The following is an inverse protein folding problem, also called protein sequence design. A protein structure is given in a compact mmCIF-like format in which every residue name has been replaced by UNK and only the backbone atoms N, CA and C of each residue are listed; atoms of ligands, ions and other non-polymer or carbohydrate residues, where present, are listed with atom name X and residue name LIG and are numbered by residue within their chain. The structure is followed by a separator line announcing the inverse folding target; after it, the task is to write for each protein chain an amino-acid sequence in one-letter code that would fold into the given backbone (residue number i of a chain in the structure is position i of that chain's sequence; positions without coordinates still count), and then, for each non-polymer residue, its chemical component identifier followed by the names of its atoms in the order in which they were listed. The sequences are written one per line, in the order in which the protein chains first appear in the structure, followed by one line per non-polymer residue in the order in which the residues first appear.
data_IF_372794749792
#
_entry.id   IF_372794749792
#
_cell.length_a   1.000
_cell.length_b   1.000
_cell.length_c   1.000
_cell.angle_alpha   90.00
_cell.angle_beta   90.00
_cell.angle_gamma   90.00
#
_symmetry.space_group_name_H-M   'P 1'
#
loop_
_entity.id
_entity.type
_entity.pdbx_description
1 polymer ?
#
# COMPACT_ATOMS: atom_id res chain seq x y z
N UNK A 1 -23.42 -11.68 2.03
CA UNK A 1 -24.73 -11.42 2.19
C UNK A 1 -25.11 -10.76 3.22
N UNK A 2 -25.41 -10.07 2.97
CA UNK A 2 -26.43 -9.36 4.40
C UNK A 2 -27.18 -9.84 4.95
N UNK A 3 -27.17 -9.68 6.55
CA UNK A 3 -28.07 -10.36 7.68
C UNK A 3 -29.53 -10.15 7.42
N UNK A 4 -29.60 -9.32 6.14
CA UNK A 4 -31.37 -8.66 6.23
C UNK A 4 -32.30 -9.51 5.77
N UNK A 5 -31.22 -10.70 4.86
CA UNK A 5 -32.51 -11.99 3.76
C UNK A 5 -32.63 -12.61 4.48
N UNK A 6 -31.77 -12.94 5.64
CA UNK A 6 -32.60 -14.52 6.94
C UNK A 6 -33.78 -14.22 7.77
N UNK A 7 -33.98 -12.60 8.30
CA UNK A 7 -35.24 -12.28 8.85
C UNK A 7 -36.45 -12.41 8.32
N UNK A 8 -36.63 -12.08 7.01
CA UNK A 8 -37.83 -12.04 6.24
C UNK A 8 -38.36 -13.59 5.82
N UNK A 9 -37.39 -14.94 5.85
CA UNK A 9 -37.60 -16.40 5.82
C UNK A 9 -38.39 -16.98 6.62
N UNK A 10 -38.18 -16.34 7.87
CA UNK A 10 -39.21 -17.18 9.17
C UNK A 10 -40.43 -16.61 9.98
N UNK A 11 -40.98 -15.79 9.18
CA UNK A 11 -41.84 -15.13 8.98
C UNK A 11 -43.08 -15.47 8.70
N UNK A 12 -42.67 -16.38 7.54
CA UNK A 12 -43.94 -16.76 6.68
C UNK A 12 -44.36 -18.69 6.43
N UNK A 13 -43.41 -19.37 7.61
CA UNK A 13 -43.28 -20.32 8.05
C UNK A 13 -44.19 -21.03 9.11
N UNK A 14 -44.86 -19.77 9.82
CA UNK A 14 -45.59 -20.42 10.63
C UNK A 14 -47.36 -20.27 10.74
N UNK A 15 -47.61 -19.70 8.98
CA UNK A 15 -49.34 -19.89 8.87
C UNK A 15 -49.87 -21.40 7.59
N UNK A 16 -49.88 -22.77 8.16
CA UNK A 16 -50.25 -23.55 7.53
C UNK A 16 -50.89 -23.70 8.08
N UNK A 17 -52.64 -23.73 7.93
CA UNK A 17 -53.72 -24.55 7.92
C UNK A 17 -54.10 -25.27 9.12
N UNK A 18 -54.61 -24.67 10.36
CA UNK A 18 -55.22 -25.37 11.31
C UNK A 18 -56.88 -25.47 10.98
N UNK A 19 -57.39 -26.96 10.25
CA UNK A 19 -58.97 -27.37 9.80
C UNK A 19 -59.77 -26.31 11.15
N UNK A 20 -60.96 -25.23 10.68
CA UNK A 20 -61.76 -24.63 11.75
C UNK A 20 -62.66 -26.15 11.58
N UNK A 21 -63.39 -26.50 13.03
CA UNK A 21 -64.00 -27.03 13.35
C UNK A 21 -65.14 -26.11 13.86
N UNK A 22 -66.56 -25.97 13.66
CA UNK A 22 -67.52 -25.00 13.99
C UNK A 22 -67.39 -25.18 15.71
N UNK A 23 -67.50 -24.21 16.44
CA UNK A 23 -67.27 -23.82 17.96
C UNK A 23 -69.18 -24.15 18.23
N UNK A 24 -69.06 -24.93 19.17
CA UNK A 24 -70.36 -25.37 20.14
C UNK A 24 -70.31 -24.11 20.69
N UNK A 25 -71.68 -23.39 21.12
CA UNK A 25 -72.48 -22.10 21.61
C UNK A 25 -72.17 -22.68 23.26
N UNK A 26 -70.64 -21.90 23.42
CA UNK A 26 -70.53 -21.73 24.99
C UNK A 26 -71.02 -20.35 25.76
N UNK A 27 -71.54 -20.86 26.78
CA UNK A 27 -71.88 -19.53 27.62
C UNK A 27 -70.84 -18.73 27.97
N UNK A 28 -71.19 -17.39 28.00
CA UNK A 28 -70.42 -16.39 27.96
C UNK A 28 -70.65 -16.26 29.19
N UNK A 29 -69.50 -16.56 29.51
CA UNK A 29 -68.81 -16.24 31.35
C UNK A 29 -68.62 -15.04 31.40
N UNK A 30 -69.18 -13.67 31.61
CA UNK A 30 -68.36 -12.54 31.41
C UNK A 30 -67.26 -12.40 32.36
N UNK A 31 -66.19 -12.58 31.95
CA UNK A 31 -64.70 -12.61 32.87
C UNK A 31 -64.72 -11.14 33.58
N UNK A 32 -64.21 -11.37 34.99
CA UNK A 32 -64.50 -10.14 35.57
C UNK A 32 -62.74 -9.23 35.22
N UNK A 33 -63.26 -7.81 35.36
CA UNK A 33 -62.21 -7.27 34.94
C UNK A 33 -60.79 -7.01 35.37
N UNK A 34 -60.64 -7.96 36.91
CA UNK A 34 -59.48 -8.72 37.62
C UNK A 34 -59.09 -9.32 36.81
N UNK A 35 -59.52 -10.40 36.01
CA UNK A 35 -58.94 -11.44 35.14
C UNK A 35 -58.32 -10.99 34.03
N UNK A 36 -58.64 -9.84 33.18
CA UNK A 36 -58.16 -9.16 31.81
C UNK A 36 -57.19 -8.71 32.42
N UNK A 37 -56.95 -7.42 33.39
CA UNK A 37 -55.50 -7.14 33.82
C UNK A 37 -54.72 -7.91 34.02
N UNK A 38 -55.18 -9.58 34.96
CA UNK A 38 -53.54 -10.16 34.90
C UNK A 38 -53.27 -10.94 33.27
N UNK A 39 -54.24 -11.12 32.82
CA UNK A 39 -53.63 -11.52 31.00
C UNK A 39 -53.07 -10.59 30.49
N UNK A 40 -53.37 -9.25 30.60
CA UNK A 40 -52.67 -8.46 29.73
C UNK A 40 -51.40 -8.32 30.39
N UNK A 41 -51.10 -8.23 31.91
CA UNK A 41 -49.89 -8.40 32.81
C UNK A 41 -48.87 -9.35 32.35
N UNK A 42 -49.27 -10.36 32.45
CA UNK A 42 -49.15 -11.63 31.52
C UNK A 42 -48.57 -11.73 30.50
N UNK A 43 -49.03 -11.38 29.61
CA UNK A 43 -48.45 -10.82 28.15
C UNK A 43 -47.28 -10.08 28.17
N UNK A 44 -47.33 -9.16 28.72
CA UNK A 44 -46.62 -7.58 28.69
C UNK A 44 -45.24 -8.24 29.05
N UNK A 45 -45.32 -8.83 30.42
CA UNK A 45 -43.87 -9.18 30.52
C UNK A 45 -42.79 -10.18 29.99
N UNK A 46 -43.12 -10.62 29.41
CA UNK A 46 -42.29 -11.83 28.62
C UNK A 46 -41.57 -10.65 27.60
N UNK A 47 -42.43 -9.64 26.69
CA UNK A 47 -42.13 -9.20 26.09
C UNK A 47 -40.77 -8.29 26.15
N UNK A 48 -41.11 -7.37 27.51
CA UNK A 48 -40.25 -6.97 28.62
C UNK A 48 -39.27 -7.04 28.75
N UNK A 49 -39.21 -8.55 28.94
CA UNK A 49 -37.95 -9.37 29.19
C UNK A 49 -37.25 -9.28 28.45
N UNK A 50 -37.87 -10.29 26.82
CA UNK A 50 -37.22 -10.50 25.41
C UNK A 50 -36.22 -9.08 25.20
N UNK A 51 -36.87 -7.61 25.69
CA UNK A 51 -36.50 -6.73 25.17
C UNK A 51 -35.77 -5.86 25.39
N UNK A 52 -35.56 -5.86 27.20
CA UNK A 52 -34.36 -6.15 28.29
C UNK A 52 -33.23 -6.97 28.13
N UNK A 53 -33.31 -8.69 27.22
CA UNK A 53 -32.28 -9.14 27.19
C UNK A 53 -31.92 -8.71 25.80
N UNK A 54 -32.39 -8.43 24.58
CA UNK A 54 -31.97 -7.77 23.70
C UNK A 54 -30.86 -7.21 23.87
N UNK A 55 -31.36 -5.73 24.56
CA UNK A 55 -30.83 -4.77 24.96
C UNK A 55 -29.61 -5.05 25.55
N UNK A 56 -29.67 -5.73 26.61
CA UNK A 56 -28.50 -6.32 27.37
C UNK A 56 -26.92 -7.00 26.15
N UNK A 57 -27.97 -7.54 25.13
CA UNK A 57 -26.82 -8.20 24.05
C UNK A 57 -26.64 -7.24 23.05
N UNK A 58 -27.24 -6.11 22.87
CA UNK A 58 -26.62 -5.85 21.76
C UNK A 58 -25.72 -4.33 22.54
N UNK A 59 -26.08 -3.90 24.12
CA UNK A 59 -24.68 -3.25 24.70
C UNK A 59 -23.32 -4.18 24.42
N UNK A 60 -22.90 -5.24 25.21
CA UNK A 60 -22.66 -6.39 25.19
C UNK A 60 -21.64 -6.57 23.90
N UNK A 61 -22.53 -6.65 22.80
CA UNK A 61 -21.77 -6.68 21.31
C UNK A 61 -21.07 -5.22 20.93
N UNK A 62 -21.92 -4.14 21.12
CA UNK A 62 -21.27 -2.90 21.08
C UNK A 62 -19.74 -2.45 21.72
N UNK A 63 -20.11 -3.33 22.96
CA UNK A 63 -18.65 -2.79 23.39
C UNK A 63 -17.76 -3.81 22.98
N UNK A 64 -17.64 -5.14 22.67
CA UNK A 64 -17.00 -6.11 21.64
C UNK A 64 -16.47 -5.65 20.47
N UNK A 65 -17.42 -5.39 19.56
CA UNK A 65 -17.18 -4.48 18.49
C UNK A 65 -15.82 -3.15 18.81
N UNK A 66 -16.27 -2.40 20.03
CA UNK A 66 -15.05 -0.90 20.28
C UNK A 66 -14.05 -1.93 20.80
N UNK A 67 -13.87 -2.59 21.35
CA UNK A 67 -12.57 -3.34 21.97
C UNK A 67 -12.12 -4.06 20.90
N UNK A 68 -12.29 -4.42 19.77
CA UNK A 68 -11.71 -5.16 18.79
C UNK A 68 -11.36 -4.17 17.48
N UNK A 69 -12.20 -3.30 17.05
CA UNK A 69 -11.78 -1.99 16.70
C UNK A 69 -9.95 -1.73 17.48
N UNK A 70 -10.39 -1.15 18.68
CA UNK A 70 -9.42 -0.61 19.29
C UNK A 70 -8.31 -1.36 19.43
N UNK A 71 -8.45 -3.05 19.62
CA UNK A 71 -7.26 -4.25 19.45
C UNK A 71 -6.73 -4.04 17.02
N UNK A 72 -7.49 -4.06 16.71
CA UNK A 72 -6.74 -3.91 15.50
C UNK A 72 -5.95 -2.60 15.03
N UNK A 73 -7.01 -1.40 15.53
CA UNK A 73 -5.84 -0.10 15.48
C UNK A 73 -4.43 0.01 16.50
N UNK A 74 -4.40 -0.77 17.05
CA UNK A 74 -2.99 -0.94 18.09
C UNK A 74 -1.94 -1.71 17.59
N UNK A 75 -2.34 -3.24 16.94
CA UNK A 75 -2.18 -4.12 15.95
C UNK A 75 -1.85 -3.49 14.01
N UNK A 76 -2.09 -2.51 14.03
CA UNK A 76 -1.54 -1.99 12.80
C UNK A 76 -0.45 -1.10 12.82
N UNK A 77 -0.78 -0.22 14.02
CA UNK A 77 0.45 0.47 14.41
C UNK A 77 1.73 -0.32 14.74
N UNK A 78 1.75 -1.62 15.47
CA UNK A 78 2.77 -2.28 15.83
C UNK A 78 3.05 -2.62 14.51
N UNK A 79 2.24 -3.21 13.29
CA UNK A 79 2.70 -3.76 12.45
C UNK A 79 3.83 -2.98 11.81
N UNK A 80 3.69 -1.18 11.60
CA UNK A 80 3.93 -0.20 10.63
C UNK A 80 4.95 -0.43 11.45
N UNK A 81 5.42 -0.16 12.42
CA UNK A 81 6.66 0.46 13.54
C UNK A 81 7.40 -1.18 12.94
N UNK A 82 7.44 -2.22 12.76
CA UNK A 82 7.99 -3.36 12.58
C UNK A 82 8.33 -3.37 11.47
N UNK A 83 7.22 -2.93 10.38
CA UNK A 83 8.02 -3.28 9.34
C UNK A 83 8.76 -1.60 8.81
N UNK A 84 8.83 -0.36 9.89
CA UNK A 84 10.17 0.26 9.45
C UNK A 84 11.36 -0.23 10.07
N UNK A 85 11.14 -0.95 10.97
CA UNK A 85 12.48 -1.19 12.17
C UNK A 85 13.18 -2.21 11.24
N UNK A 86 12.64 -3.21 10.46
CA UNK A 86 13.19 -3.75 9.82
C UNK A 86 14.01 -3.52 8.38
N UNK A 87 12.55 -2.26 7.91
CA UNK A 87 13.46 -1.59 6.67
C UNK A 87 14.50 -0.49 6.57
N UNK A 88 14.84 -0.38 8.11
CA UNK A 88 15.95 0.85 8.67
C UNK A 88 16.69 -0.19 8.96
N UNK A 89 16.76 -1.43 9.00
CA UNK A 89 17.82 -2.45 9.82
C UNK A 89 18.16 -3.34 8.10
N UNK A 90 17.24 -3.27 7.72
CA UNK A 90 18.06 -4.09 6.62
C UNK A 90 18.98 -3.06 5.24
N UNK A 91 18.07 -1.57 5.50
CA UNK A 91 18.99 -0.47 4.58
C UNK A 91 20.69 -0.60 4.94
N UNK A 92 20.25 -0.25 6.34
CA UNK A 92 22.13 -0.20 7.20
C UNK A 92 22.72 -1.65 6.80
N UNK A 93 22.35 -2.92 6.45
CA UNK A 93 22.74 -4.31 6.34
C UNK A 93 23.47 -3.97 5.04
N UNK A 94 22.55 -3.59 3.97
CA UNK A 94 22.80 -3.37 2.59
C UNK A 94 23.44 -2.70 2.16
N UNK A 95 23.57 -1.65 3.20
CA UNK A 95 24.42 -0.04 3.02
C UNK A 95 25.81 -0.72 3.31
N UNK A 96 26.35 -1.40 4.46
CA UNK A 96 27.58 -2.36 4.89
C UNK A 96 27.96 -2.90 3.57
N UNK A 97 27.31 -3.61 3.13
CA UNK A 97 27.40 -4.60 2.17
C UNK A 97 27.73 -4.62 0.90
N UNK A 98 27.20 -3.41 0.28
CA UNK A 98 27.98 -3.01 -0.89
C UNK A 98 29.30 -2.71 -0.75
N UNK A 99 29.94 -1.64 0.05
CA UNK A 99 31.17 -1.52 -0.11
C UNK A 99 32.38 -2.58 -0.07
N UNK A 100 31.66 -3.68 0.08
CA UNK A 100 32.57 -4.73 -0.42
C UNK A 100 32.09 -5.18 -1.99
N UNK A 101 31.12 -5.17 -2.56
CA UNK A 101 30.60 -5.89 -3.95
C UNK A 101 31.35 -5.54 -4.67
N UNK A 102 31.87 -6.49 -5.28
CA UNK A 102 32.78 -6.88 -6.82
C UNK A 102 31.74 -6.92 -7.62
N UNK A 103 31.86 -6.13 -8.73
CA UNK A 103 31.00 -6.18 -10.09
C UNK A 103 31.59 -6.96 -11.28
N UNK A 104 30.90 -7.65 -11.87
CA UNK A 104 31.67 -8.45 -13.13
C UNK A 104 31.22 -7.59 -14.84
N UNK A 105 30.14 -7.24 -14.63
CA UNK A 105 29.33 -6.35 -16.09
C UNK A 105 28.25 -5.24 -15.15
N UNK A 106 27.35 -4.88 -16.20
CA UNK A 106 26.58 -3.64 -15.76
C UNK A 106 25.80 -4.24 -15.14
N UNK A 107 25.08 -5.57 -15.20
CA UNK A 107 24.03 -6.22 -14.82
C UNK A 107 24.09 -6.21 -13.61
N UNK A 108 24.97 -6.69 -13.42
CA UNK A 108 25.77 -6.89 -11.67
C UNK A 108 25.66 -5.75 -11.29
N UNK A 109 25.95 -4.56 -11.26
CA UNK A 109 25.50 -3.45 -10.73
C UNK A 109 24.07 -2.97 -10.46
N UNK A 110 23.14 -3.45 -11.63
CA UNK A 110 21.76 -3.09 -11.67
C UNK A 110 21.07 -4.39 -10.61
N UNK A 111 21.58 -5.76 -10.38
CA UNK A 111 20.74 -6.48 -9.60
C UNK A 111 21.30 -6.65 -8.26
N UNK A 112 22.89 -6.22 -8.14
CA UNK A 112 23.11 -5.89 -6.67
C UNK A 112 22.84 -4.58 -5.94
N UNK A 113 23.01 -3.60 -6.86
CA UNK A 113 23.31 -2.15 -6.44
C UNK A 113 22.09 -1.32 -6.75
N UNK A 114 21.32 -1.34 -7.97
CA UNK A 114 20.58 -0.45 -8.29
C UNK A 114 18.87 -1.09 -8.12
N UNK A 115 19.20 -1.96 -8.12
CA UNK A 115 17.23 -2.86 -7.84
C UNK A 115 17.44 -2.78 -6.21
N UNK A 116 18.31 -3.48 -5.22
CA UNK A 116 18.26 -2.77 -3.53
C UNK A 116 17.69 -1.51 -3.59
N UNK A 117 18.98 -0.32 -4.13
CA UNK A 117 18.50 0.55 -3.77
C UNK A 117 16.92 1.10 -4.33
N UNK A 118 16.69 1.31 -5.16
CA UNK A 118 15.23 1.34 -5.77
C UNK A 118 14.29 0.69 -5.23
N UNK A 119 14.63 -0.27 -4.24
CA UNK A 119 13.36 -0.69 -3.19
C UNK A 119 13.56 0.07 -2.25
N UNK A 120 14.87 0.44 -1.49
CA UNK A 120 15.08 1.09 -0.61
C UNK A 120 14.52 2.46 -0.13
N UNK A 121 14.07 2.59 -1.48
CA UNK A 121 13.57 4.03 -2.18
C UNK A 121 12.49 4.08 -1.99
N UNK A 122 11.49 2.87 -2.15
CA UNK A 122 9.98 2.34 -2.56
C UNK A 122 9.41 2.01 -3.52
N UNK A 123 10.16 2.57 -4.50
CA UNK A 123 9.69 1.93 -5.37
C UNK A 123 9.01 0.68 -5.48
N UNK A 124 8.13 0.23 -6.32
CA UNK A 124 7.32 -0.76 -6.75
C UNK A 124 7.75 -1.28 -8.33
N UNK A 125 7.51 -2.65 -8.80
CA UNK A 125 7.58 -3.29 -10.04
C UNK A 125 6.83 -2.29 -10.67
N UNK A 126 5.49 -1.64 -10.63
CA UNK A 126 4.61 -1.19 -11.06
C UNK A 126 5.34 0.69 -11.39
N UNK A 127 6.56 0.86 -10.68
CA UNK A 127 6.76 2.40 -10.78
C UNK A 127 8.13 2.30 -11.02
N UNK A 128 8.40 1.20 -11.64
CA UNK A 128 10.01 1.13 -12.50
C UNK A 128 9.73 0.35 -14.06
N UNK A 129 10.50 0.84 -15.02
CA UNK A 129 10.27 0.29 -16.20
C UNK A 129 11.67 0.02 -16.47
N UNK A 130 12.63 -0.83 -17.43
CA UNK A 130 13.67 -1.33 -17.16
C UNK A 130 13.87 -1.68 -18.81
N UNK A 131 15.42 -1.39 -19.53
CA UNK A 131 15.71 -1.00 -20.73
C UNK A 131 14.10 -0.05 -21.94
N UNK A 132 14.03 0.86 -21.27
CA UNK A 132 12.93 1.79 -22.05
C UNK A 132 13.51 1.91 -23.01
N UNK A 133 12.76 1.83 -24.60
CA UNK A 133 13.74 2.96 -25.75
C UNK A 133 13.08 4.44 -25.71
N UNK A 134 14.42 4.60 -26.10
CA UNK A 134 14.07 6.60 -25.96
C UNK A 134 14.62 6.86 -27.35
N UNK A 135 13.59 7.32 -28.23
CA UNK A 135 14.23 8.49 -29.69
C UNK A 135 14.75 9.55 -29.14
N UNK A 136 15.96 9.88 -29.30
CA UNK A 136 16.88 10.78 -28.97
C UNK A 136 17.28 11.23 -31.10
N UNK A 137 17.43 12.54 -30.83
CA UNK A 137 17.58 13.43 -31.97
C UNK A 137 18.67 13.85 -31.90
N UNK A 138 19.77 13.04 -33.24
CA UNK A 138 21.23 13.75 -33.15
C UNK A 138 21.52 14.62 -34.88
N UNK A 139 21.08 15.90 -34.61
CA UNK A 139 20.68 16.68 -35.59
C UNK A 139 19.48 16.84 -36.55
N UNK A 140 20.08 16.07 -37.98
CA UNK A 140 18.78 15.33 -38.87
C UNK A 140 18.44 14.06 -38.40
N UNK A 141 19.46 13.06 -37.71
CA UNK A 141 19.02 11.39 -37.46
C UNK A 141 18.43 11.52 -36.09
N UNK A 142 17.61 10.28 -36.31
CA UNK A 142 17.16 9.94 -35.34
C UNK A 142 17.71 8.73 -34.55
N UNK A 143 18.01 8.40 -33.28
CA UNK A 143 18.78 7.38 -32.76
C UNK A 143 17.89 6.94 -32.14
N UNK A 144 17.69 5.07 -31.69
CA UNK A 144 17.10 4.57 -30.82
C UNK A 144 18.25 3.77 -29.66
N UNK A 145 18.11 5.10 -28.54
CA UNK A 145 18.82 4.26 -27.43
C UNK A 145 17.60 3.38 -26.43
N UNK A 146 18.38 3.18 -25.24
CA UNK A 146 17.44 2.29 -24.34
C UNK A 146 18.24 2.83 -22.99
N UNK A 147 17.48 3.58 -22.40
CA UNK A 147 17.59 3.76 -20.66
C UNK A 147 17.35 2.25 -19.81
N UNK A 148 18.05 2.49 -19.29
CA UNK A 148 18.84 0.80 -18.09
C UNK A 148 17.34 1.22 -17.26
N UNK A 149 17.29 2.49 -16.51
CA UNK A 149 16.20 2.10 -15.39
C UNK A 149 15.35 3.81 -15.84
N UNK A 150 14.04 3.52 -15.84
CA UNK A 150 12.92 4.37 -15.55
C UNK A 150 12.58 4.54 -14.19
N UNK A 151 12.21 5.28 -13.21
CA UNK A 151 11.53 5.32 -11.84
C UNK A 151 10.37 6.35 -12.57
N UNK A 152 9.09 5.36 -12.54
CA UNK A 152 7.55 6.52 -12.38
C UNK A 152 7.36 7.21 -10.92
N UNK A 153 6.45 8.22 -10.91
CA UNK A 153 5.85 8.96 -10.04
C UNK A 153 4.69 9.43 -10.52
N UNK A 154 3.81 8.75 -10.07
CA UNK A 154 2.25 9.06 -10.57
C UNK A 154 1.93 9.03 -11.80
N UNK A 155 2.80 7.53 -12.74
CA UNK A 155 2.66 6.77 -13.78
C UNK A 155 3.69 7.80 -14.62
N UNK A 156 4.26 9.01 -14.49
CA UNK A 156 5.20 9.48 -15.57
C UNK A 156 6.69 9.47 -14.93
N UNK A 157 7.63 9.83 -15.67
CA UNK A 157 9.05 9.38 -15.63
C UNK A 157 9.44 10.83 -14.85
N UNK A 158 9.95 10.42 -13.91
CA UNK A 158 10.40 11.51 -12.19
C UNK A 158 12.57 10.96 -12.69
N UNK A 159 12.53 9.60 -12.69
CA UNK A 159 14.26 9.58 -12.39
C UNK A 159 14.51 9.07 -13.52
N UNK A 160 15.88 9.22 -14.39
CA UNK A 160 15.95 8.07 -15.27
C UNK A 160 17.59 7.74 -14.79
N UNK A 161 17.98 6.06 -14.14
CA UNK A 161 18.84 5.63 -14.08
C UNK A 161 19.92 5.32 -15.08
N UNK A 162 21.07 5.39 -15.44
CA UNK A 162 21.93 5.19 -16.53
C UNK A 162 23.21 4.42 -15.37
N UNK A 163 22.79 2.96 -16.06
CA UNK A 163 24.35 2.02 -15.00
C UNK A 163 25.63 1.84 -16.06
N UNK A 164 26.63 1.82 -15.39
CA UNK A 164 27.82 1.15 -16.27
C UNK A 164 29.00 0.17 -15.60
N UNK A 165 29.72 -0.38 -16.43
CA UNK A 165 30.40 -1.54 -15.51
C UNK A 165 31.73 -1.07 -14.31
N UNK A 166 31.85 -1.11 -13.35
CA UNK A 166 32.19 -0.91 -12.13
C UNK A 166 33.91 -0.63 -12.70
N UNK A 167 34.16 -0.91 -13.67
CA UNK A 167 35.66 -0.56 -14.51
C UNK A 167 35.64 0.85 -15.08
N UNK A 168 34.43 1.06 -15.78
CA UNK A 168 34.16 2.24 -16.54
C UNK A 168 33.72 3.63 -15.81
N UNK A 169 34.27 4.56 -16.22
CA UNK A 169 34.22 5.51 -15.50
C UNK A 169 32.65 6.83 -15.78
N UNK A 170 32.24 7.40 -14.64
CA UNK A 170 30.97 8.20 -14.73
C UNK A 170 31.19 9.53 -15.18
N UNK A 171 31.71 9.60 -16.84
CA UNK A 171 32.78 10.98 -17.27
C UNK A 171 31.11 11.45 -18.24
N UNK A 172 31.60 12.82 -18.77
CA UNK A 172 30.94 13.94 -19.31
C UNK A 172 30.02 13.20 -20.36
N UNK A 173 30.65 12.27 -21.15
CA UNK A 173 29.71 11.33 -22.11
C UNK A 173 28.62 10.46 -21.42
N UNK A 174 29.00 9.51 -20.55
CA UNK A 174 27.78 9.20 -19.67
C UNK A 174 27.21 9.96 -19.32
N UNK A 175 27.24 11.19 -18.42
CA UNK A 175 25.88 12.35 -18.32
C UNK A 175 25.64 12.85 -19.15
N UNK A 176 25.99 12.99 -20.42
CA UNK A 176 25.45 13.77 -21.77
C UNK A 176 24.16 12.70 -22.36
N UNK A 177 24.36 11.60 -21.93
CA UNK A 177 23.81 10.17 -22.74
C UNK A 177 22.50 9.74 -21.55
N UNK A 178 22.52 10.35 -20.22
CA UNK A 178 21.38 10.30 -19.30
C UNK A 178 21.05 11.42 -18.99
N UNK A 179 21.78 12.27 -19.56
CA UNK A 179 20.78 14.02 -20.07
C UNK A 179 20.04 13.65 -21.28
N UNK A 180 20.54 13.18 -21.80
CA UNK A 180 19.15 13.30 -23.03
C UNK A 180 18.28 12.13 -23.27
N UNK A 181 19.11 11.21 -22.57
CA UNK A 181 16.90 10.23 -22.17
C UNK A 181 16.31 10.99 -20.88
N UNK A 182 16.81 11.02 -19.50
CA UNK A 182 16.03 12.38 -19.19
C UNK A 182 15.00 13.72 -19.98
N UNK A 183 15.97 14.09 -21.07
CA UNK A 183 15.20 14.86 -21.57
C UNK A 183 14.18 14.53 -22.44
N UNK A 184 14.46 13.55 -23.24
CA UNK A 184 13.57 13.13 -24.27
C UNK A 184 12.34 11.99 -23.31
N UNK A 185 12.53 11.59 -22.31
CA UNK A 185 10.96 11.00 -21.51
C UNK A 185 10.49 12.18 -20.48
N UNK A 186 11.27 13.29 -20.42
CA UNK A 186 10.67 14.79 -19.36
C UNK A 186 11.17 14.58 -18.22
N UNK A 187 12.05 13.44 -17.73
CA UNK A 187 12.41 13.07 -16.65
C UNK A 187 12.72 14.46 -15.71
N UNK A 188 12.41 15.20 -14.42
CA UNK A 188 13.37 16.08 -14.21
C UNK A 188 14.03 15.38 -13.17
N UNK A 189 14.84 14.51 -13.26
CA UNK A 189 16.26 13.66 -12.38
C UNK A 189 16.49 12.93 -13.60
N UNK A 190 17.98 12.59 -13.14
CA UNK A 190 19.07 11.39 -13.44
C UNK A 190 19.98 10.98 -12.67
N UNK A 191 20.43 9.28 -12.57
CA UNK A 191 21.74 9.39 -11.93
C UNK A 191 22.03 8.14 -12.76
N UNK A 192 23.66 8.35 -12.00
CA UNK A 192 24.78 7.69 -12.85
C UNK A 192 25.16 6.56 -11.95
N UNK A 193 25.36 5.60 -12.12
CA UNK A 193 25.90 4.94 -11.27
C UNK A 193 26.87 3.66 -12.14
N UNK A 194 28.19 3.40 -11.51
CA UNK A 194 28.90 2.19 -12.00
C UNK A 194 28.81 0.73 -10.62
N UNK A 195 28.44 1.04 -9.67
CA UNK A 195 28.58 0.37 -8.50
C UNK A 195 29.44 0.85 -7.68
N UNK A 196 30.28 1.58 -7.89
CA UNK A 196 31.24 2.30 -6.93
C UNK A 196 31.12 3.63 -6.37
N UNK A 197 30.31 4.61 -7.84
CA UNK A 197 30.31 5.93 -7.47
C UNK A 197 28.61 6.07 -7.50
N UNK A 198 27.71 6.85 -7.12
CA UNK A 198 26.62 7.99 -7.07
C UNK A 198 26.67 9.31 -7.28
N UNK A 199 26.21 8.96 -8.81
CA UNK A 199 25.92 10.80 -8.66
C UNK A 199 24.07 11.33 -9.45
N UNK A 200 23.92 12.20 -8.09
CA UNK A 200 22.56 12.16 -8.32
C UNK A 200 22.37 13.75 -9.38
N UNK A 201 21.54 13.72 -10.30
CA UNK A 201 21.59 15.44 -10.98
C UNK A 201 19.82 15.89 -10.83
N UNK A 202 19.52 17.19 -10.42
CA UNK A 202 18.49 17.99 -10.94
C UNK A 202 19.12 18.45 -12.70
N UNK A 203 17.92 17.75 -13.71
CA UNK A 203 17.88 18.00 -14.88
C UNK A 203 17.68 19.96 -15.17
N UNK A 204 18.60 20.93 -15.50
CA UNK A 204 18.15 22.04 -15.70
C UNK A 204 17.72 22.42 -17.11
N UNK A 205 17.41 23.71 -17.49
CA UNK A 205 17.24 23.95 -19.15
C UNK A 205 18.74 24.53 -19.62
N UNK A 206 18.96 24.83 -19.19
CA UNK A 206 20.75 25.30 -19.19
C UNK A 206 21.93 24.43 -18.43
N UNK A 207 21.53 24.30 -17.46
CA UNK A 207 22.72 23.64 -17.05
C UNK A 207 22.03 22.60 -16.00
N UNK A 208 22.69 21.41 -15.17
CA UNK A 208 22.20 20.55 -14.28
C UNK A 208 23.09 20.76 -12.88
N UNK A 209 22.33 20.58 -11.85
CA UNK A 209 22.62 20.83 -10.78
C UNK A 209 22.89 19.58 -10.05
N UNK A 210 23.87 19.33 -9.66
CA UNK A 210 24.64 18.36 -8.72
C UNK A 210 24.28 17.74 -7.55
N UNK A 211 23.35 17.30 -6.73
CA UNK A 211 22.97 17.17 -5.36
C UNK A 211 23.51 15.93 -4.69
N UNK A 212 23.93 15.17 -5.40
CA UNK A 212 25.18 13.69 -4.43
C UNK A 212 26.13 13.68 -5.50
N UNK A 213 26.62 13.57 -5.76
CA UNK A 213 28.44 13.03 -5.93
C UNK A 213 28.95 11.98 -4.88
N UNK A 214 29.10 10.87 -4.85
CA UNK A 214 29.83 10.31 -3.80
C UNK A 214 30.53 8.56 -4.06
N UNK A 215 31.44 8.28 -3.08
CA UNK A 215 31.85 6.82 -3.09
C UNK A 215 30.37 5.90 -2.47
N UNK A 216 30.04 4.77 -3.18
CA UNK A 216 29.18 4.11 -2.46
C UNK A 216 29.63 3.50 -0.90
N UNK A 217 31.09 4.08 -0.84
CA UNK A 217 31.75 3.80 0.78
C UNK A 217 31.19 4.90 2.08
N UNK A 218 30.39 5.75 0.88
CA UNK A 218 30.31 7.26 1.43
C UNK A 218 28.26 7.06 1.92
N UNK A 219 28.08 6.39 1.10
CA UNK A 219 26.86 6.30 0.57
C UNK A 219 25.54 6.38 1.60
N UNK A 220 26.04 6.07 2.69
CA UNK A 220 25.14 5.67 3.91
C UNK A 220 24.97 7.12 4.64
N UNK A 221 26.47 8.11 4.55
CA UNK A 221 26.42 9.65 4.98
C UNK A 221 24.64 10.24 4.72
N UNK A 222 24.80 10.03 2.51
CA UNK A 222 24.33 11.03 2.00
C UNK A 222 22.76 10.13 1.59
N UNK A 223 22.93 9.51 2.23
CA UNK A 223 21.36 8.35 1.99
C UNK A 223 20.44 8.96 2.37
N UNK A 224 20.14 10.21 3.64
CA UNK A 224 18.80 10.81 3.79
C UNK A 224 18.40 11.83 2.76
N UNK A 225 19.58 12.51 1.77
CA UNK A 225 19.66 13.26 0.69
C UNK A 225 18.80 12.53 -0.78
N UNK A 226 19.34 11.07 -1.11
CA UNK A 226 19.40 10.38 -1.58
C UNK A 226 18.05 10.02 -2.06
N UNK A 227 17.46 9.54 -0.77
CA UNK A 227 16.02 9.25 -0.51
C UNK A 227 14.77 10.67 -0.57
N UNK A 228 15.06 11.50 -0.02
CA UNK A 228 14.80 13.31 -0.24
C UNK A 228 14.29 12.94 -1.70
N UNK A 229 15.35 12.81 -2.58
CA UNK A 229 15.50 13.33 -4.03
C UNK A 229 15.12 12.69 -5.20
N UNK A 230 15.31 11.14 -4.52
CA UNK A 230 14.72 10.25 -5.66
C UNK A 230 13.43 9.93 -5.03
N UNK A 231 12.92 9.68 -3.82
CA UNK A 231 11.95 8.88 -2.93
C UNK A 231 10.66 10.14 -3.14
#
# INVERSE_FOLDING_TARGET
MPISEYLHGLIDAAFVEEKFKRPQRRENKIMNSESIAVILFCLNFPVAAGAYYLWQQYYKHKATIKTLQASNSAFEKRVSLLSSEITEAGLGQWLEEITGYRYRNEIEVEVKFVYPMVRFLRYTPNDTQIRVPVTVQVGRNKNIGHADWVLLKNGDPYVIIEVKADTESLDNNVQSQARSYAFALNAPKYVLTNGKQLAVYLRGVQSDSVVVNCSVSELGRHWAIVKQELG
#
